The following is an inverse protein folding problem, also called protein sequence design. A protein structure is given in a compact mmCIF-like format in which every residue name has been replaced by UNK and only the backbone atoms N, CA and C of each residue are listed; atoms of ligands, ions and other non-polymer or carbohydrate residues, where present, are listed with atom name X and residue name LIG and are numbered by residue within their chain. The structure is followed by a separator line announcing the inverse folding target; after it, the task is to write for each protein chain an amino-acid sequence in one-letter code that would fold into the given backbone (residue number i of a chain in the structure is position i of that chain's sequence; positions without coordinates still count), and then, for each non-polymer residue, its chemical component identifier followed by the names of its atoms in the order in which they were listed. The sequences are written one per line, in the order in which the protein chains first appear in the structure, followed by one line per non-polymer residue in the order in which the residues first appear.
data_IF_827645802471
#
_entry.id   IF_827645802471
#
_cell.length_a   1.000
_cell.length_b   1.000
_cell.length_c   1.000
_cell.angle_alpha   90.00
_cell.angle_beta   90.00
_cell.angle_gamma   90.00
#
_symmetry.space_group_name_H-M   'P 1'
#
loop_
_entity.id
_entity.type
_entity.pdbx_description
1 polymer ?
#
# COMPACT_ATOMS: atom_id res chain seq x y z
N UNK A 1 -34.21 10.48 4.56
CA UNK A 1 -35.40 9.53 3.72
C UNK A 1 -36.40 8.82 4.65
N UNK A 2 -36.25 8.15 5.78
CA UNK A 2 -37.47 7.73 6.81
C UNK A 2 -37.71 9.00 7.46
N UNK A 3 -36.88 9.72 8.25
CA UNK A 3 -37.73 10.95 8.80
C UNK A 3 -38.29 12.04 8.40
N UNK A 4 -38.04 12.36 7.23
CA UNK A 4 -38.26 13.68 6.40
C UNK A 4 -39.24 13.36 5.50
N UNK A 5 -39.33 12.10 4.71
CA UNK A 5 -40.21 11.41 4.02
C UNK A 5 -40.88 10.91 4.06
N UNK A 6 -41.13 9.81 4.73
CA UNK A 6 -42.37 9.22 5.56
C UNK A 6 -42.53 9.89 6.60
N UNK A 7 -41.91 10.08 7.68
CA UNK A 7 -42.41 10.22 9.38
C UNK A 7 -42.51 11.98 9.29
N UNK A 8 -42.63 12.74 8.32
CA UNK A 8 -42.40 13.78 8.42
C UNK A 8 -41.83 14.93 9.21
N UNK A 9 -40.89 14.34 9.96
CA UNK A 9 -40.10 14.68 10.73
C UNK A 9 -38.88 15.40 10.34
N UNK A 10 -38.85 16.45 11.00
CA UNK A 10 -37.77 17.79 10.11
C UNK A 10 -36.67 17.43 11.29
N UNK A 11 -35.49 17.41 11.29
CA UNK A 11 -34.14 17.14 12.05
C UNK A 11 -32.96 17.98 11.37
N UNK A 12 -33.17 19.53 11.74
CA UNK A 12 -32.12 20.31 10.96
C UNK A 12 -31.09 19.94 11.61
N UNK A 13 -30.11 18.90 12.71
CA UNK A 13 -29.30 18.99 13.48
C UNK A 13 -28.69 17.48 11.90
N UNK A 14 -29.01 16.94 11.58
CA UNK A 14 -28.76 15.89 10.31
C UNK A 14 -27.76 16.20 9.10
N UNK A 15 -28.07 17.08 8.66
CA UNK A 15 -27.59 18.01 7.41
C UNK A 15 -26.23 18.26 7.55
N UNK A 16 -24.82 18.13 8.74
CA UNK A 16 -24.04 18.15 9.31
C UNK A 16 -23.17 16.88 8.94
N UNK A 17 -24.41 15.36 8.95
CA UNK A 17 -23.98 14.18 9.58
C UNK A 17 -22.99 13.16 8.50
N UNK A 18 -22.14 13.72 8.23
CA UNK A 18 -21.00 13.16 7.28
C UNK A 18 -21.09 11.24 7.66
N UNK A 19 -21.90 10.47 6.81
CA UNK A 19 -21.48 9.36 6.83
C UNK A 19 -20.33 8.97 7.10
N UNK A 20 -20.04 7.69 7.97
CA UNK A 20 -18.73 7.23 8.54
C UNK A 20 -17.87 6.84 6.89
N UNK A 21 -16.82 7.18 7.05
CA UNK A 21 -15.58 6.75 5.51
C UNK A 21 -15.70 5.36 5.89
N UNK A 22 -16.38 4.50 5.13
CA UNK A 22 -16.28 3.21 4.76
C UNK A 22 -14.69 2.24 5.30
N UNK A 23 -14.58 1.57 5.38
CA UNK A 23 -13.39 0.60 6.64
C UNK A 23 -12.67 0.28 4.76
N UNK A 24 -11.56 1.15 4.66
CA UNK A 24 -10.71 1.05 3.53
C UNK A 24 -10.70 -0.94 3.80
N UNK A 25 -10.06 -1.30 2.36
CA UNK A 25 -10.08 -3.14 1.88
C UNK A 25 -8.66 -2.87 2.70
N UNK A 26 -8.92 -3.92 3.20
CA UNK A 26 -7.73 -4.86 3.65
C UNK A 26 -6.57 -4.72 2.41
N UNK A 27 -4.90 -4.37 2.37
CA UNK A 27 -4.34 -4.73 1.49
C UNK A 27 -4.45 -6.49 1.18
N UNK A 28 -4.10 -7.00 -0.17
CA UNK A 28 -4.42 -7.95 -0.61
C UNK A 28 -3.35 -8.06 -0.67
N UNK A 29 -2.36 -9.06 0.06
CA UNK A 29 -0.79 -9.57 -0.11
C UNK A 29 -0.25 -10.77 -1.22
N UNK A 30 0.66 -10.96 -1.65
CA UNK A 30 0.92 -11.77 -2.25
C UNK A 30 1.97 -12.88 -1.38
N UNK A 31 1.08 -13.94 -1.55
CA UNK A 31 1.57 -15.07 -0.62
C UNK A 31 3.22 -15.17 -1.31
N UNK A 32 3.87 -15.90 -0.37
CA UNK A 32 5.55 -16.39 -0.46
C UNK A 32 5.64 -17.20 -2.00
N UNK A 33 4.81 -17.89 -2.05
CA UNK A 33 4.51 -18.70 -3.53
C UNK A 33 4.47 -18.08 -4.58
N UNK A 34 3.19 -16.79 -4.57
CA UNK A 34 3.09 -15.95 -6.04
C UNK A 34 4.60 -14.84 -6.09
N UNK A 35 4.77 -14.63 -4.63
CA UNK A 35 6.06 -13.77 -5.20
C UNK A 35 7.45 -14.42 -5.38
N UNK A 36 7.65 -16.11 -5.50
CA UNK A 36 8.95 -16.53 -5.59
C UNK A 36 8.59 -16.75 -6.86
N UNK A 37 7.23 -16.99 -7.80
CA UNK A 37 6.83 -17.34 -9.23
C UNK A 37 7.34 -15.79 -9.93
N UNK A 38 6.86 -14.77 -9.04
CA UNK A 38 7.31 -13.19 -9.52
C UNK A 38 8.69 -12.80 -10.24
N UNK A 39 9.21 -13.25 -8.65
CA UNK A 39 10.82 -12.94 -8.51
C UNK A 39 11.44 -14.30 -9.91
N UNK A 40 10.83 -15.32 -9.58
CA UNK A 40 11.72 -16.16 -10.80
C UNK A 40 11.23 -15.92 -12.40
N UNK A 41 10.03 -14.86 -12.57
CA UNK A 41 9.58 -14.13 -13.98
C UNK A 41 10.77 -13.33 -14.42
N UNK A 42 11.63 -12.81 -13.40
CA UNK A 42 12.08 -11.21 -14.33
C UNK A 42 13.90 -11.30 -13.81
N UNK A 43 14.71 -10.28 -14.34
CA UNK A 43 15.90 -10.85 -14.74
C UNK A 43 16.63 -9.29 -14.82
N UNK A 44 17.55 -9.61 -14.24
CA UNK A 44 18.56 -7.97 -14.50
C UNK A 44 17.85 -6.88 -13.23
N UNK A 45 18.39 -5.70 -13.63
CA UNK A 45 18.07 -4.61 -12.83
C UNK A 45 16.25 -4.35 -11.98
N UNK A 46 15.26 -4.90 -12.96
CA UNK A 46 13.99 -4.84 -12.90
C UNK A 46 13.61 -5.95 -11.49
N UNK A 47 14.40 -7.34 -11.56
CA UNK A 47 14.23 -8.32 -10.81
C UNK A 47 14.85 -7.94 -9.48
N UNK A 48 16.30 -7.06 -9.39
CA UNK A 48 17.06 -6.60 -8.35
C UNK A 48 16.10 -5.75 -7.63
N UNK A 49 15.06 -4.81 -8.25
CA UNK A 49 14.31 -3.85 -7.84
C UNK A 49 13.60 -3.81 -6.77
N UNK A 50 12.56 -5.34 -7.61
CA UNK A 50 11.92 -6.33 -6.96
C UNK A 50 12.50 -6.79 -5.45
N UNK A 51 13.49 -7.97 -5.73
CA UNK A 51 13.96 -8.51 -4.57
C UNK A 51 14.36 -7.33 -3.46
N UNK A 52 14.87 -5.90 -3.53
CA UNK A 52 14.80 -5.01 -2.79
C UNK A 52 13.60 -4.40 -2.28
N UNK A 53 12.54 -4.52 -3.32
CA UNK A 53 11.28 -4.16 -2.14
C UNK A 53 10.66 -4.80 -1.66
N UNK A 54 10.52 -7.01 -2.14
CA UNK A 54 10.54 -7.28 -1.18
C UNK A 54 11.27 -7.42 0.07
N UNK A 55 12.76 -8.05 0.20
CA UNK A 55 13.69 -7.85 1.20
C UNK A 55 13.89 -6.83 1.75
N UNK A 56 13.68 -5.68 1.77
CA UNK A 56 13.73 -4.68 2.61
C UNK A 56 12.35 -3.89 3.26
N UNK A 57 11.21 -4.10 2.58
CA UNK A 57 10.20 -3.13 2.87
C UNK A 57 10.12 -2.01 2.10
N UNK A 58 11.29 -1.71 1.31
CA UNK A 58 10.98 -0.16 0.80
C UNK A 58 9.74 0.43 -0.26
N UNK A 59 9.38 1.29 0.11
CA UNK A 59 8.49 1.84 -1.38
C UNK A 59 9.03 2.29 -2.45
N UNK A 60 8.20 2.04 -3.49
CA UNK A 60 8.58 1.50 -4.98
C UNK A 60 9.65 2.97 -5.45
N UNK A 61 8.76 3.96 -4.34
CA UNK A 61 9.93 5.88 -5.30
C UNK A 61 11.26 5.30 -4.38
N UNK A 62 11.24 4.85 -3.64
CA UNK A 62 12.56 4.63 -2.77
C UNK A 62 13.63 3.98 -3.01
N UNK A 63 13.05 2.63 -3.79
CA UNK A 63 14.04 1.58 -4.35
C UNK A 63 14.51 2.44 -6.52
N UNK A 64 13.68 2.77 -6.54
CA UNK A 64 13.62 3.31 -8.05
C UNK A 64 14.79 4.70 -7.87
N UNK A 65 14.94 4.76 -6.51
CA UNK A 65 16.02 6.56 -6.46
C UNK A 65 17.56 5.79 -5.75
N UNK A 66 17.09 4.84 -5.53
CA UNK A 66 18.66 4.07 -4.32
C UNK A 66 19.89 4.25 -5.52
N UNK A 67 20.61 4.80 -4.77
CA UNK A 67 21.87 4.94 -5.19
C UNK A 67 23.02 4.28 -4.68
N UNK A 68 24.22 3.86 -5.21
CA UNK A 68 25.38 3.06 -4.74
C UNK A 68 26.17 3.79 -3.46
N UNK A 69 25.67 5.33 -3.27
CA UNK A 69 26.16 5.44 -2.43
C UNK A 69 25.42 5.05 -1.09
N UNK A 70 24.25 5.12 -1.30
CA UNK A 70 23.08 4.58 -0.02
C UNK A 70 23.83 3.43 0.21
N UNK A 71 24.73 2.26 -0.34
CA UNK A 71 25.13 0.95 0.24
C UNK A 71 26.07 1.03 0.88
N UNK A 72 25.81 0.76 2.33
CA UNK A 72 26.53 0.17 3.19
C UNK A 72 26.99 -1.06 2.86
N UNK A 73 27.49 -1.80 2.26
CA UNK A 73 28.03 -2.95 2.07
C UNK A 73 28.80 -3.94 3.48
N UNK A 74 29.51 -3.09 3.93
CA UNK A 74 30.50 -3.94 5.16
C UNK A 74 29.07 -4.00 6.18
N UNK A 75 28.26 -3.15 6.15
CA UNK A 75 26.71 -3.35 7.39
C UNK A 75 25.88 -3.81 7.02
N UNK A 76 26.02 -4.52 5.58
CA UNK A 76 24.48 -4.77 4.97
C UNK A 76 23.67 -3.90 4.88
N UNK A 77 23.89 -2.79 5.03
CA UNK A 77 22.86 -1.46 5.46
C UNK A 77 22.09 -0.87 4.24
N UNK A 78 21.10 0.13 4.18
CA UNK A 78 20.76 0.90 2.99
C UNK A 78 20.09 1.90 3.90
N UNK A 79 20.96 3.66 3.02
CA UNK A 79 21.06 4.39 4.32
C UNK A 79 20.39 5.12 3.28
#
# INVERSE_FOLDING_TARGET
FLYREVLGVDLPWLDGLKYPKGQPRLPEVLSQDETRAVLAATKGTPGLVLALLYGTGMRMMEALRLRVKDLDLPRRTIT
#
